data_IF_614785573465
#
_entry.id   IF_614785573465
#
_cell.length_a   1.000
_cell.length_b   1.000
_cell.length_c   1.000
_cell.angle_alpha   90.00
_cell.angle_beta   90.00
_cell.angle_gamma   90.00
#
_symmetry.space_group_name_H-M   'P 1'
#
loop_
_entity.id
_entity.type
_entity.pdbx_description
1 polymer ?
#
# COMPACT_ATOMS: atom_id res chain seq x y z
N UNK A 1 13.08 12.33 0.72
CA UNK A 1 13.98 10.73 1.32
C UNK A 1 13.94 10.23 -0.23
N UNK A 2 14.91 9.10 -0.12
CA UNK A 2 15.48 8.16 -1.01
C UNK A 2 14.03 7.61 -1.30
N UNK A 3 13.58 6.96 -1.97
CA UNK A 3 12.72 6.15 -2.24
C UNK A 3 12.99 5.03 -2.27
N UNK A 4 12.65 3.65 -1.54
CA UNK A 4 12.87 2.45 -1.42
C UNK A 4 11.82 1.58 -2.35
N UNK A 5 12.16 0.30 -2.68
CA UNK A 5 11.04 -0.42 -3.76
C UNK A 5 10.30 -1.43 -2.99
N UNK A 6 9.31 -1.90 -3.60
CA UNK A 6 9.25 -3.09 -2.57
C UNK A 6 9.16 -4.02 -2.27
N UNK A 7 10.46 -4.66 -2.85
CA UNK A 7 11.61 -5.40 -2.75
C UNK A 7 12.42 -5.50 -1.46
N UNK A 8 13.11 -4.28 -1.02
CA UNK A 8 13.49 -3.57 -0.29
C UNK A 8 12.50 -3.75 1.23
N UNK A 9 10.97 -3.58 1.08
CA UNK A 9 10.26 -3.92 2.20
C UNK A 9 10.31 -5.84 2.43
N UNK A 10 9.57 -6.37 1.40
CA UNK A 10 10.00 -7.31 1.38
C UNK A 10 11.19 -8.32 2.03
N UNK A 11 12.25 -7.98 1.75
CA UNK A 11 13.52 -8.72 2.54
C UNK A 11 13.70 -7.59 3.62
N UNK A 12 13.03 -6.69 4.40
CA UNK A 12 12.95 -6.11 6.05
C UNK A 12 12.04 -7.09 6.54
N UNK A 13 11.02 -7.55 5.62
CA UNK A 13 9.59 -8.08 6.43
C UNK A 13 10.49 -9.65 6.79
N UNK A 14 11.72 -10.46 5.65
CA UNK A 14 12.14 -11.51 5.29
C UNK A 14 13.03 -11.84 7.00
N UNK A 15 13.82 -10.22 6.98
CA UNK A 15 14.93 -10.42 8.19
C UNK A 15 13.90 -10.43 9.95
N UNK A 16 12.50 -9.51 9.37
CA UNK A 16 12.15 -9.79 10.64
C UNK A 16 11.72 -10.76 11.18
N UNK A 17 10.85 -11.89 9.93
CA UNK A 17 10.35 -12.94 10.47
C UNK A 17 11.47 -14.18 10.77
N UNK A 18 12.51 -13.68 9.97
CA UNK A 18 13.95 -15.32 10.48
C UNK A 18 14.12 -14.45 12.47
N UNK A 19 14.31 -13.02 13.02
CA UNK A 19 14.25 -12.90 14.34
C UNK A 19 13.43 -13.05 14.74
N UNK A 20 12.11 -13.12 14.87
CA UNK A 20 10.42 -13.50 15.27
C UNK A 20 11.06 -15.46 15.72
N UNK A 21 11.26 -16.12 14.47
CA UNK A 21 11.99 -17.51 14.50
C UNK A 21 12.95 -17.67 15.48
N UNK A 22 13.86 -16.90 15.19
CA UNK A 22 15.43 -16.62 16.62
C UNK A 22 14.46 -16.71 18.21
N UNK A 23 13.80 -15.73 18.05
CA UNK A 23 13.29 -15.16 19.43
C UNK A 23 12.28 -16.84 19.93
N UNK A 24 11.61 -17.79 18.83
CA UNK A 24 10.76 -18.63 19.49
C UNK A 24 11.72 -19.73 19.98
N UNK A 25 12.91 -19.72 19.20
CA UNK A 25 13.74 -20.83 19.12
C UNK A 25 14.14 -21.03 20.78
N UNK A 26 14.42 -19.75 20.76
CA UNK A 26 15.14 -19.41 22.42
C UNK A 26 13.82 -19.42 23.63
N UNK A 27 12.80 -19.13 23.56
CA UNK A 27 11.39 -19.09 24.38
C UNK A 27 10.72 -21.15 24.23
N UNK A 28 10.95 -21.29 22.89
CA UNK A 28 9.70 -22.80 23.08
C UNK A 28 10.49 -23.66 21.66
N UNK A 29 11.59 -23.34 21.92
CA UNK A 29 12.94 -24.38 21.06
C UNK A 29 12.76 -24.66 19.76
N UNK A 30 13.59 -25.12 18.60
CA UNK A 30 14.14 -25.49 17.71
C UNK A 30 12.36 -26.11 16.97
N UNK A 31 12.11 -26.66 17.21
CA UNK A 31 10.64 -27.41 16.56
C UNK A 31 9.73 -26.17 16.57
N UNK A 32 9.44 -25.23 17.31
CA UNK A 32 8.62 -24.52 16.90
C UNK A 32 9.00 -23.23 16.21
N UNK A 33 10.09 -22.60 16.17
CA UNK A 33 11.05 -22.17 15.19
C UNK A 33 10.45 -22.70 14.13
N UNK A 34 11.06 -23.68 13.92
CA UNK A 34 10.88 -24.80 12.39
C UNK A 34 9.34 -24.28 11.69
N UNK A 35 8.77 -24.68 12.39
CA UNK A 35 7.28 -24.81 12.28
C UNK A 35 6.39 -23.45 11.94
N UNK A 36 7.27 -22.78 12.67
CA UNK A 36 6.68 -21.17 12.43
C UNK A 36 7.22 -20.53 10.95
N UNK A 37 8.58 -20.44 10.59
CA UNK A 37 9.36 -20.37 9.56
C UNK A 37 9.50 -21.14 8.02
N UNK A 38 9.11 -22.35 8.61
CA UNK A 38 8.92 -23.07 7.32
C UNK A 38 10.11 -23.91 7.32
N UNK A 39 10.98 -23.68 7.77
CA UNK A 39 12.44 -24.38 7.54
C UNK A 39 13.44 -24.65 8.79
N UNK A 40 14.44 -25.39 8.76
CA UNK A 40 15.15 -25.92 9.42
C UNK A 40 16.63 -25.15 8.59
N UNK A 41 17.31 -24.74 10.18
CA UNK A 41 18.20 -23.48 9.85
C UNK A 41 19.23 -25.04 9.44
N UNK A 42 20.45 -24.37 8.63
CA UNK A 42 21.82 -25.29 7.85
C UNK A 42 22.46 -25.77 8.98
N UNK A 43 23.07 -26.44 9.26
CA UNK A 43 24.50 -27.19 10.00
C UNK A 43 25.44 -26.65 9.57
N UNK A 44 26.40 -25.54 10.45
CA UNK A 44 27.57 -24.87 10.11
C UNK A 44 28.71 -25.89 9.90
N UNK A 45 30.04 -25.82 9.66
CA UNK A 45 31.23 -26.15 9.53
C UNK A 45 31.41 -26.53 10.21
N UNK A 46 31.29 -26.41 11.99
CA UNK A 46 31.51 -27.23 12.85
C UNK A 46 30.60 -28.16 13.84
N UNK A 47 29.20 -28.40 12.73
CA UNK A 47 28.61 -29.27 12.85
C UNK A 47 27.23 -28.66 13.93
N UNK A 48 27.65 -27.61 14.54
CA UNK A 48 26.32 -27.13 15.20
C UNK A 48 25.67 -26.29 14.27
N UNK A 49 24.00 -26.05 14.75
CA UNK A 49 22.89 -25.50 13.78
C UNK A 49 23.35 -24.18 13.84
N UNK A 50 23.10 -23.65 12.52
CA UNK A 50 22.97 -22.23 12.95
C UNK A 50 21.92 -21.55 13.16
N UNK A 51 22.45 -20.03 13.70
CA UNK A 51 21.02 -19.14 14.38
C UNK A 51 20.01 -18.88 12.95
N UNK A 52 19.32 -19.00 12.94
CA UNK A 52 18.15 -18.32 11.79
C UNK A 52 18.27 -16.80 11.60
N UNK A 53 19.03 -16.11 12.44
CA UNK A 53 19.74 -14.70 12.11
C UNK A 53 20.66 -14.98 10.94
N UNK A 54 21.41 -16.13 10.72
CA UNK A 54 22.57 -16.22 10.05
C UNK A 54 22.12 -16.94 8.39
N UNK A 55 20.70 -17.46 8.68
CA UNK A 55 20.33 -17.79 7.32
C UNK A 55 19.73 -16.96 6.17
N UNK A 56 19.73 -17.27 4.96
CA UNK A 56 19.61 -16.00 3.87
C UNK A 56 18.08 -15.76 3.88
N UNK A 57 17.70 -14.27 3.87
CA UNK A 57 16.69 -13.96 4.36
C UNK A 57 15.43 -14.40 2.44
N UNK A 58 16.10 -14.77 1.52
CA UNK A 58 15.56 -15.82 0.26
C UNK A 58 14.70 -16.99 0.47
N UNK A 59 15.44 -17.46 1.98
CA UNK A 59 14.49 -19.15 2.31
C UNK A 59 13.10 -18.61 2.97
N UNK A 60 12.92 -17.03 3.66
CA UNK A 60 11.52 -17.10 4.11
C UNK A 60 10.75 -16.76 2.84
N UNK A 61 9.79 -18.03 3.15
CA UNK A 61 8.42 -18.11 1.65
C UNK A 61 7.79 -16.41 2.45
N UNK A 62 7.47 -15.63 2.18
CA UNK A 62 6.56 -14.01 2.78
C UNK A 62 4.91 -14.79 2.44
N UNK A 63 4.79 -16.09 1.43
CA UNK A 63 3.24 -16.16 1.52
C UNK A 63 2.43 -16.93 2.77
N UNK A 64 3.73 -17.53 3.34
CA UNK A 64 3.25 -18.17 4.94
C UNK A 64 2.49 -16.87 5.45
N UNK A 65 2.55 -15.55 5.63
CA UNK A 65 2.33 -14.67 6.36
C UNK A 65 1.65 -13.68 6.21
N UNK A 66 0.18 -13.87 5.93
CA UNK A 66 -0.81 -12.72 5.59
C UNK A 66 -0.20 -10.84 5.56
N UNK A 67 0.23 -11.19 6.72
CA UNK A 67 0.59 -9.24 6.41
C UNK A 67 1.80 -9.24 5.65
N UNK A 68 2.13 -9.81 5.15
CA UNK A 68 3.04 -9.55 4.02
C UNK A 68 2.29 -8.84 2.49
N UNK A 69 1.01 -9.45 2.31
CA UNK A 69 0.24 -8.79 1.49
C UNK A 69 -0.10 -7.44 1.73
N UNK A 70 -0.46 -7.14 3.29
CA UNK A 70 -0.81 -5.99 3.62
C UNK A 70 -0.16 -5.09 3.34
N UNK A 71 1.31 -5.19 3.62
CA UNK A 71 2.43 -4.37 3.68
C UNK A 71 2.61 -4.02 1.78
N UNK A 72 2.41 -4.85 0.96
CA UNK A 72 2.37 -4.34 -0.38
C UNK A 72 1.19 -3.40 -0.74
N UNK A 73 -0.10 -3.63 -0.25
CA UNK A 73 -0.88 -2.87 -0.55
C UNK A 73 -1.12 -1.74 0.03
N UNK A 74 -0.26 -1.55 1.51
CA UNK A 74 0.24 -0.39 2.14
C UNK A 74 0.97 0.36 1.31
N UNK A 75 2.23 -0.33 0.72
CA UNK A 75 3.11 0.52 0.44
C UNK A 75 2.92 0.98 -0.61
N UNK A 76 1.72 0.29 -2.20
CA UNK A 76 1.08 1.01 -3.24
C UNK A 76 0.00 2.38 -2.49
N UNK A 77 -0.49 2.17 -1.66
CA UNK A 77 -1.47 3.04 -1.05
C UNK A 77 -0.62 4.23 -0.81
N UNK A 78 0.19 4.16 -0.23
CA UNK A 78 1.14 5.63 0.70
C UNK A 78 2.35 5.77 -0.51
N UNK A 79 2.77 5.41 -1.58
CA UNK A 79 3.38 5.90 -2.41
C UNK A 79 3.22 6.00 -3.79
N UNK A 80 1.94 5.01 -4.28
CA UNK A 80 1.41 4.99 -5.53
C UNK A 80 0.01 5.65 -5.43
N UNK A 81 -0.86 6.68 -4.57
CA UNK A 81 -1.94 7.06 -4.14
C UNK A 81 -3.12 6.61 -5.42
N UNK A 82 -4.22 6.42 -5.19
CA UNK A 82 -4.68 5.98 -6.96
C UNK A 82 -6.07 5.44 -5.87
N UNK A 83 -7.18 6.28 -6.19
CA UNK A 83 -8.66 5.93 -5.91
C UNK A 83 -9.23 4.23 -5.72
N UNK A 84 -8.08 3.81 -6.98
CA UNK A 84 -8.65 2.51 -6.96
C UNK A 84 -7.67 1.62 -6.09
N UNK A 85 -7.33 1.96 -5.52
CA UNK A 85 -6.48 1.26 -4.01
C UNK A 85 -7.16 1.23 -2.77
N UNK A 86 -7.87 0.30 -3.02
CA UNK A 86 -8.77 -0.24 -1.58
C UNK A 86 -7.54 -0.90 -0.44
N UNK A 87 -7.86 0.22 0.42
CA UNK A 87 -6.82 -0.09 2.14
C UNK A 87 -7.98 0.44 2.92
N UNK A 88 -7.91 -0.60 3.38
CA UNK A 88 -9.27 -0.44 4.50
C UNK A 88 -8.74 -0.11 5.95
N UNK A 89 -7.49 -0.90 6.49
CA UNK A 89 -7.19 -0.34 7.81
C UNK A 89 -5.92 -0.83 7.53
N UNK A 90 -5.10 0.11 8.43
CA UNK A 90 -3.51 0.07 8.84
C UNK A 90 -3.62 -0.80 10.15
N UNK A 91 -4.36 -1.19 11.30
CA UNK A 91 -4.30 -1.63 12.83
C UNK A 91 -3.43 -2.44 12.43
N UNK A 92 -3.40 -3.64 11.99
CA UNK A 92 -2.91 -5.02 11.87
C UNK A 92 -1.45 -4.74 11.64
N UNK A 93 -0.84 -3.63 10.26
CA UNK A 93 0.42 -3.22 10.42
C UNK A 93 1.32 -2.67 11.43
N UNK A 94 0.43 -1.79 12.05
CA UNK A 94 0.94 -0.63 13.36
C UNK A 94 1.09 -1.98 13.84
N UNK A 95 -0.06 -2.56 14.54
CA UNK A 95 0.33 -3.37 15.64
C UNK A 95 1.66 -4.53 15.93
N UNK A 96 1.35 -5.32 13.83
CA UNK A 96 2.77 -5.96 13.94
C UNK A 96 3.85 -5.37 14.02
N UNK A 97 4.29 -3.82 13.06
CA UNK A 97 5.47 -3.01 13.71
C UNK A 97 5.41 -2.78 15.12
N UNK A 98 4.31 -2.96 16.05
CA UNK A 98 4.67 -2.52 17.29
C UNK A 98 5.67 -3.76 18.14
N UNK A 99 5.22 -4.75 17.53
CA UNK A 99 5.39 -6.06 18.26
C UNK A 99 6.67 -6.47 17.47
N UNK A 100 7.15 -5.87 16.49
CA UNK A 100 8.61 -6.20 15.77
C UNK A 100 9.35 -5.79 17.32
N UNK A 101 10.56 -6.80 17.82
CA UNK A 101 11.81 -5.95 18.27
C UNK A 101 12.69 -4.92 18.00
N UNK A 102 12.63 -3.67 18.46
CA UNK A 102 13.78 -3.13 17.89
C UNK A 102 15.16 -2.93 18.53
N UNK A 103 15.50 -3.15 19.80
CA UNK A 103 16.23 -3.72 20.69
C UNK A 103 16.92 -4.83 20.64
N UNK A 104 18.29 -4.74 20.06
CA UNK A 104 18.90 -6.42 20.63
C UNK A 104 20.27 -5.49 21.11
N UNK A 105 21.30 -6.47 21.56
CA UNK A 105 22.75 -6.09 22.38
C UNK A 105 23.11 -5.98 21.02
N UNK A 106 24.59 -4.98 21.07
CA UNK A 106 25.55 -4.37 20.41
C UNK A 106 25.88 -5.50 19.33
N UNK A 107 26.43 -6.88 19.74
CA UNK A 107 27.23 -7.55 19.30
C UNK A 107 25.94 -8.51 18.23
N UNK A 108 24.74 -8.28 18.41
CA UNK A 108 23.66 -8.26 17.89
C UNK A 108 23.70 -7.80 16.01
N UNK A 109 23.79 -6.52 16.75
CA UNK A 109 23.58 -5.84 14.91
C UNK A 109 24.52 -5.65 13.86
N UNK A 110 25.85 -6.42 14.07
CA UNK A 110 26.79 -6.45 13.10
C UNK A 110 25.85 -7.52 12.23
N UNK A 111 25.28 -7.96 12.40
CA UNK A 111 24.66 -9.27 11.30
C UNK A 111 23.72 -9.10 10.72
N UNK A 112 22.66 -8.12 11.11
CA UNK A 112 21.00 -8.48 11.10
C UNK A 112 21.02 -7.03 9.99
N UNK A 113 20.01 -6.63 8.89
CA UNK A 113 19.90 -5.65 8.53
C UNK A 113 19.75 -4.31 9.46
N UNK A 114 20.40 -3.26 9.59
CA UNK A 114 19.99 -1.83 10.90
C UNK A 114 18.73 -1.37 10.40
N UNK A 115 18.15 -1.49 9.50
CA UNK A 115 16.92 -0.80 8.97
C UNK A 115 15.74 -0.99 9.66
N UNK A 116 15.27 -2.05 9.52
CA UNK A 116 14.15 -2.66 10.75
C UNK A 116 14.10 -2.20 11.96
N UNK A 117 15.43 -1.88 13.03
CA UNK A 117 15.65 -1.97 14.27
C UNK A 117 15.49 0.29 14.07
N UNK A 118 15.70 0.42 13.33
CA UNK A 118 15.41 2.40 13.22
C UNK A 118 13.78 2.54 13.69
N UNK A 119 13.54 3.95 13.82
CA UNK A 119 12.14 4.23 13.36
C UNK A 119 12.15 4.68 11.65
N UNK A 120 13.06 4.56 10.98
CA UNK A 120 12.55 4.52 9.67
C UNK A 120 13.17 3.43 8.96
N UNK A 121 12.75 2.44 9.16
CA UNK A 121 12.71 1.08 8.90
C UNK A 121 11.63 1.23 7.29
N UNK A 122 12.11 0.33 6.51
CA UNK A 122 11.27 0.18 4.99
C UNK A 122 9.37 -0.01 5.60
N UNK A 123 9.51 -0.93 6.31
CA UNK A 123 8.26 -1.85 6.79
C UNK A 123 7.58 -0.72 7.90
N UNK A 124 8.00 -0.15 8.40
CA UNK A 124 7.93 0.85 9.70
C UNK A 124 7.64 2.33 8.77
N UNK A 125 8.05 2.65 8.11
CA UNK A 125 7.90 3.61 7.06
C UNK A 125 6.51 3.65 6.40
N UNK A 126 6.04 2.42 5.31
CA UNK A 126 5.19 1.82 5.30
C UNK A 126 4.44 2.29 5.69
N UNK A 127 4.16 1.36 7.15
CA UNK A 127 2.60 1.29 8.13
C UNK A 127 2.52 2.39 7.97
N UNK A 128 3.45 3.35 9.10
CA UNK A 128 3.05 5.20 9.23
C UNK A 128 2.90 5.73 8.34
N UNK A 129 3.41 6.01 7.09
CA UNK A 129 3.03 6.87 5.67
C UNK A 129 1.85 6.18 5.43
N UNK A 130 1.38 4.66 4.98
CA UNK A 130 -0.13 4.45 4.48
C UNK A 130 -1.01 4.77 5.61
N UNK A 131 -0.52 4.83 7.42
CA UNK A 131 -2.01 5.14 8.07
C UNK A 131 -1.91 6.97 8.22
N UNK A 132 -0.76 7.56 8.17
CA UNK A 132 -0.81 8.98 7.62
C UNK A 132 -1.87 9.64 6.71
N UNK A 133 -1.64 8.40 5.69
CA UNK A 133 -2.66 8.39 4.26
C UNK A 133 -3.80 8.05 4.25
N UNK A 134 -4.27 7.43 4.94
CA UNK A 134 -5.77 6.46 5.55
C UNK A 134 -6.23 7.64 6.36
N UNK A 135 -5.92 8.20 7.47
CA UNK A 135 -5.66 9.47 8.19
C UNK A 135 -6.84 10.78 7.06
N UNK A 136 -6.00 11.21 6.51
CA UNK A 136 -5.72 12.00 5.68
C UNK A 136 -7.33 12.01 4.47
N UNK A 137 -7.45 11.14 3.75
CA UNK A 137 -8.09 10.50 2.94
C UNK A 137 -9.44 10.45 3.19
N UNK A 138 -9.53 9.18 4.61
CA UNK A 138 -10.33 8.65 4.91
C UNK A 138 -11.36 9.04 5.87
N UNK A 139 -10.63 9.97 6.42
CA UNK A 139 -11.14 10.90 7.81
C UNK A 139 -12.91 11.30 7.43
N UNK A 140 -13.37 11.74 6.72
CA UNK A 140 -14.65 11.92 6.59
C UNK A 140 -15.39 10.45 6.18
N UNK A 141 -15.18 9.63 6.30
CA UNK A 141 -15.82 8.32 6.35
C UNK A 141 -15.91 7.51 7.28
N UNK A 142 -14.75 7.40 8.12
CA UNK A 142 -14.49 7.17 9.16
C UNK A 142 -14.19 7.53 10.32
N UNK A 143 -14.40 9.20 10.74
CA UNK A 143 -14.19 9.26 11.83
C UNK A 143 -15.53 10.38 11.99
N UNK A 144 -16.85 10.23 13.02
CA UNK A 144 -18.12 10.85 13.52
C UNK A 144 -17.55 12.70 13.62
N UNK A 145 -16.30 12.97 13.77
CA UNK A 145 -15.76 14.38 13.44
C UNK A 145 -14.30 14.23 12.72
N UNK A 146 -14.17 14.57 11.40
CA UNK A 146 -13.02 14.81 10.52
C UNK A 146 -12.16 16.08 11.27
N UNK A 147 -12.30 17.22 12.41
CA UNK A 147 -11.83 17.66 12.45
C UNK A 147 -11.03 17.35 13.75
N UNK A 148 -11.11 16.37 14.38
CA UNK A 148 -10.52 15.59 15.55
C UNK A 148 -9.25 15.01 14.91
N UNK A 149 -9.02 14.50 13.65
CA UNK A 149 -8.49 14.07 12.82
C UNK A 149 -6.84 15.05 12.67
N UNK A 150 -5.64 14.66 13.59
CA UNK A 150 -4.30 15.45 13.79
C UNK A 150 -3.28 15.07 13.49
N UNK A 151 -2.11 15.20 12.94
CA UNK A 151 -0.88 14.92 12.27
C UNK A 151 0.00 15.27 13.07
N UNK A 152 0.85 14.52 13.14
CA UNK A 152 2.28 14.32 14.01
C UNK A 152 3.12 15.09 12.78
N UNK A 153 4.32 15.48 13.50
CA UNK A 153 5.43 16.01 12.51
C UNK A 153 6.51 14.69 11.99
N UNK A 154 6.27 13.65 12.20
CA UNK A 154 6.61 12.23 11.41
C UNK A 154 5.93 11.80 10.11
N UNK A 155 4.38 11.65 10.69
CA UNK A 155 3.34 11.80 9.67
C UNK A 155 3.57 12.79 8.66
N UNK A 156 3.22 14.17 8.79
CA UNK A 156 3.66 15.18 7.42
C UNK A 156 4.89 14.95 6.83
N UNK A 157 6.16 14.52 8.03
CA UNK A 157 7.46 14.21 6.83
C UNK A 157 7.33 13.39 6.15
N UNK A 158 6.89 12.08 6.51
CA UNK A 158 6.11 10.76 5.32
C UNK A 158 5.38 11.39 4.46
N UNK A 159 4.26 11.84 4.69
CA UNK A 159 3.51 12.01 3.56
C UNK A 159 3.82 13.33 2.57
N UNK A 160 4.57 14.36 2.69
CA UNK A 160 5.74 15.26 2.01
C UNK A 160 6.84 14.50 1.26
N UNK A 161 7.09 13.12 1.86
CA UNK A 161 8.61 13.61 1.41
C UNK A 161 9.78 14.05 1.81
N UNK A 162 9.77 14.41 3.65
CA UNK A 162 11.00 15.16 4.15
C UNK A 162 11.00 14.98 5.37
N UNK A 163 12.02 15.02 5.71
CA UNK A 163 12.39 14.87 7.19
C UNK A 163 11.61 15.39 8.47
N UNK A 164 11.45 15.06 9.37
CA UNK A 164 10.77 15.38 10.81
C UNK A 164 11.69 16.98 10.52
N UNK A 165 12.64 17.00 10.61
CA UNK A 165 13.96 18.44 10.84
C UNK A 165 13.14 19.65 10.05
N UNK A 166 12.56 19.03 8.64
CA UNK A 166 12.26 19.92 7.67
C UNK A 166 10.66 20.56 7.96
N UNK A 167 9.97 19.89 8.85
CA UNK A 167 8.64 19.79 8.94
C UNK A 167 8.53 20.66 10.33
N UNK A 168 9.54 20.37 11.23
CA UNK A 168 9.74 21.26 12.19
C UNK A 168 10.07 22.94 12.09
N UNK A 169 10.64 22.98 10.87
CA UNK A 169 11.48 23.95 10.00
C UNK A 169 9.92 24.98 9.92
N UNK A 170 9.29 24.35 9.30
CA UNK A 170 7.88 24.70 8.68
C UNK A 170 7.36 25.38 9.93
N UNK A 171 7.25 24.60 11.09
CA UNK A 171 6.28 24.74 12.07
C UNK A 171 6.42 26.20 12.69
N UNK A 172 7.98 26.53 12.69
CA UNK A 172 8.73 27.34 13.11
C UNK A 172 8.44 28.70 12.33
N UNK A 173 8.10 28.75 11.07
CA UNK A 173 8.22 29.95 10.19
C UNK A 173 6.26 30.25 10.24
N UNK A 174 6.58 31.37 10.49
CA UNK A 174 5.51 32.71 10.64
C UNK A 174 4.64 33.09 9.31
N UNK A 175 5.50 32.55 8.46
CA UNK A 175 4.30 33.02 6.85
C UNK A 175 3.34 32.45 6.76
N UNK A 176 2.51 33.22 5.76
CA UNK A 176 1.33 32.46 5.14
C UNK A 176 1.63 30.68 4.81
N UNK A 177 2.82 30.44 4.13
CA UNK A 177 3.51 29.12 3.33
C UNK A 177 4.09 27.98 4.56
N UNK A 178 4.23 28.91 6.14
CA UNK A 178 4.15 28.09 6.94
C UNK A 178 3.54 27.54 7.92
N UNK A 179 3.53 26.43 8.89
CA UNK A 179 2.64 25.15 9.57
C UNK A 179 2.00 25.55 10.71
N UNK A 180 1.11 25.66 10.66
CA UNK A 180 0.63 26.20 11.82
C UNK A 180 0.41 24.84 12.95
N UNK A 181 0.69 25.06 14.37
CA UNK A 181 0.41 24.04 15.31
C UNK A 181 -0.87 24.42 16.05
N UNK A 182 -1.74 22.94 16.85
CA UNK A 182 -2.54 23.05 17.55
C UNK A 182 -2.34 23.42 19.26
N UNK A 183 -2.76 24.96 19.56
CA UNK A 183 -2.37 25.54 20.59
C UNK A 183 -2.34 24.53 21.63
N UNK A 184 -1.54 24.35 22.72
CA UNK A 184 -1.82 23.55 23.73
C UNK A 184 -1.37 22.16 23.44
N UNK A 185 -1.08 21.26 22.43
CA UNK A 185 -0.96 20.22 22.09
C UNK A 185 0.30 19.40 22.20
N UNK A 186 0.84 18.59 23.26
CA UNK A 186 1.67 17.66 23.44
C UNK A 186 2.07 16.03 22.89
N UNK A 187 2.35 15.85 22.12
CA UNK A 187 3.27 16.40 21.22
C UNK A 187 3.03 16.91 20.53
N UNK A 188 3.69 17.89 19.62
CA UNK A 188 2.94 19.19 18.68
C UNK A 188 1.90 18.50 17.73
N UNK A 189 0.85 19.19 17.26
CA UNK A 189 0.17 18.34 16.84
C UNK A 189 -0.65 19.59 15.22
N UNK A 190 -1.15 18.82 14.28
CA UNK A 190 -1.21 20.07 13.15
C UNK A 190 -2.96 19.50 13.19
N UNK A 191 -3.58 20.01 12.82
CA UNK A 191 -5.17 19.67 12.19
C UNK A 191 -5.12 19.72 10.96
N UNK A 192 -6.47 18.53 10.60
CA UNK A 192 -6.54 18.06 8.87
C UNK A 192 -6.25 19.08 7.94
N UNK A 193 -6.83 19.87 8.50
CA UNK A 193 -7.57 21.49 7.41
C UNK A 193 -5.77 22.06 7.14
N UNK A 194 -5.32 22.26 8.02
CA UNK A 194 -4.34 22.52 8.34
C UNK A 194 -2.85 22.00 7.25
N UNK A 195 -3.31 20.79 7.54
CA UNK A 195 -2.33 19.66 7.34
C UNK A 195 -2.62 19.35 5.36
N UNK A 196 -3.78 19.59 5.02
CA UNK A 196 -4.37 19.64 3.54
C UNK A 196 -3.89 20.78 2.83
N UNK A 197 -3.74 21.53 3.37
CA UNK A 197 -3.71 23.71 2.65
C UNK A 197 -2.13 23.28 2.41
N UNK A 198 -0.90 22.89 3.94
CA UNK A 198 0.19 22.94 4.11
C UNK A 198 0.86 21.62 2.95
N UNK A 199 0.21 20.52 2.96
CA UNK A 199 0.91 19.31 2.12
C UNK A 199 0.53 19.85 0.51
N UNK A 200 -0.62 20.45 -0.05
CA UNK A 200 -0.99 20.37 -1.56
C UNK A 200 0.32 21.68 -2.11
N UNK A 201 0.96 22.55 -1.41
CA UNK A 201 1.82 23.39 -2.09
C UNK A 201 3.47 22.62 -2.07
N UNK A 202 3.30 21.13 -1.40
CA UNK A 202 4.83 19.99 -1.46
C UNK A 202 5.02 19.44 -2.84
N UNK A 203 6.13 19.54 -3.43
CA UNK A 203 6.53 18.65 -4.68
C UNK A 203 6.72 17.49 -4.04
N UNK A 204 6.89 16.94 -3.05
CA UNK A 204 7.32 16.14 -2.43
C UNK A 204 5.75 14.65 -2.06
N UNK A 205 5.02 15.80 -1.92
CA UNK A 205 3.58 15.01 -1.66
C UNK A 205 2.67 14.83 -3.22
N UNK A 206 2.33 13.67 -2.86
CA UNK A 206 1.18 12.44 -3.71
C UNK A 206 -0.10 12.68 -3.30
N UNK A 207 -0.82 13.80 -4.13
CA UNK A 207 -2.09 13.48 -4.19
C UNK A 207 -2.86 12.55 -5.28
N UNK A 208 -3.76 11.95 -4.41
CA UNK A 208 -4.31 10.71 -5.33
C UNK A 208 -5.24 11.71 -6.48
N UNK A 209 -5.20 10.89 -7.58
CA UNK A 209 -5.88 11.29 -8.59
C UNK A 209 -7.77 11.77 -8.63
N UNK A 210 -7.80 12.92 -9.56
CA UNK A 210 -9.31 13.54 -8.99
C UNK A 210 -10.03 12.66 -9.77
N UNK A 211 -9.39 12.09 -10.92
CA UNK A 211 -10.21 11.85 -11.55
C UNK A 211 -9.65 10.32 -12.56
N UNK A 212 -10.43 9.30 -12.44
CA UNK A 212 -9.97 8.18 -12.99
C UNK A 212 -9.05 7.93 -14.62
N UNK A 213 -9.33 8.83 -15.36
CA UNK A 213 -8.25 8.87 -16.96
C UNK A 213 -6.32 9.45 -16.18
N UNK A 214 -6.41 10.44 -15.18
CA UNK A 214 -5.66 10.71 -14.96
C UNK A 214 -4.72 9.91 -13.63
N UNK A 215 -5.67 8.33 -13.40
CA UNK A 215 -4.49 7.66 -12.52
C UNK A 215 -4.32 6.51 -13.74
N UNK A 216 -2.98 6.71 -12.62
CA UNK A 216 -2.04 5.68 -13.28
C UNK A 216 -2.09 4.87 -13.04
N UNK A 217 -2.49 3.92 -12.13
CA UNK A 217 -2.67 2.62 -11.74
C UNK A 217 -3.94 2.11 -11.85
N UNK A 218 -4.85 2.56 -12.76
CA UNK A 218 -6.28 2.59 -13.36
C UNK A 218 -5.78 2.55 -14.78
N UNK A 219 -4.77 3.23 -15.64
CA UNK A 219 -4.40 2.94 -16.59
C UNK A 219 -3.52 1.57 -16.79
N UNK A 220 -2.73 1.42 -16.18
CA UNK A 220 -1.98 0.21 -15.83
C UNK A 220 -2.51 -0.75 -15.81
N UNK A 221 -3.66 -0.90 -14.78
CA UNK A 221 -4.49 -2.16 -14.36
C UNK A 221 -5.38 -2.48 -15.83
N UNK A 222 -6.67 -1.64 -16.54
CA UNK A 222 -6.55 -1.13 -17.93
C UNK A 222 -5.99 -2.06 -18.81
N UNK A 223 -4.67 -1.55 -18.92
CA UNK A 223 -3.64 -2.38 -20.05
C UNK A 223 -3.55 -3.35 -19.79
N UNK A 224 -3.64 -4.01 -18.36
CA UNK A 224 -3.34 -5.27 -17.92
C UNK A 224 -4.73 -6.50 -18.35
N UNK A 225 -5.58 -5.81 -18.20
CA UNK A 225 -6.94 -6.64 -18.74
C UNK A 225 -7.09 -7.73 -19.74
N UNK A 226 -6.67 -9.19 -19.70
CA UNK A 226 -7.12 -9.99 -21.22
C UNK A 226 -8.09 -10.68 -21.35
N UNK A 227 -8.96 -10.85 -20.65
CA UNK A 227 -9.85 -11.64 -20.40
C UNK A 227 -11.61 -10.75 -19.81
N UNK A 228 -12.43 -11.48 -20.03
CA UNK A 228 -14.02 -10.48 -19.59
C UNK A 228 -14.16 -10.92 -18.32
N UNK A 229 -13.34 -11.84 -17.49
CA UNK A 229 -13.19 -11.89 -16.01
C UNK A 229 -12.69 -11.03 -15.66
N UNK A 230 -11.26 -10.61 -16.08
CA UNK A 230 -10.33 -9.41 -15.89
C UNK A 230 -10.70 -8.04 -15.65
N UNK A 231 -11.97 -7.87 -17.23
CA UNK A 231 -13.01 -6.63 -16.58
C UNK A 231 -13.69 -6.74 -16.10
N UNK A 232 -14.50 -7.09 -15.41
CA UNK A 232 -15.48 -7.46 -14.56
C UNK A 232 -14.48 -6.96 -12.70
N UNK A 233 -13.59 -7.57 -13.14
CA UNK A 233 -12.75 -7.14 -11.43
C UNK A 233 -12.36 -5.86 -11.87
N UNK A 234 -12.00 -5.46 -12.92
CA UNK A 234 -11.66 -4.50 -12.97
C UNK A 234 -13.06 -2.81 -12.91
N UNK A 235 -14.30 -3.37 -13.99
CA UNK A 235 -15.50 -2.39 -13.61
C UNK A 235 -16.06 -2.83 -12.01
N UNK A 236 -15.61 -3.47 -11.51
CA UNK A 236 -16.04 -3.80 -9.94
C UNK A 236 -15.09 -2.93 -9.10
N UNK A 237 -14.04 -3.17 -9.24
CA UNK A 237 -13.62 -2.01 -8.02
C UNK A 237 -13.35 -0.67 -8.89
N UNK A 238 -13.68 -0.36 -9.89
CA UNK A 238 -13.84 0.65 -10.33
C UNK A 238 -14.78 1.92 -9.83
N UNK A 239 -16.11 1.27 -9.86
CA UNK A 239 -17.24 2.17 -9.31
C UNK A 239 -17.48 2.08 -7.98
N UNK A 240 -16.25 0.54 -7.53
CA UNK A 240 -17.08 1.11 -5.79
C UNK A 240 -15.68 2.28 -5.54
N UNK A 241 -14.83 3.11 -6.10
CA UNK A 241 -13.69 3.48 -6.00
C UNK A 241 -14.35 5.20 -6.29
N UNK A 242 -14.94 5.14 -7.63
CA UNK A 242 -15.28 6.16 -8.36
C UNK A 242 -16.44 6.52 -8.05
N UNK A 243 -17.90 6.58 -7.03
CA UNK A 243 -18.72 7.30 -6.84
C UNK A 243 -19.80 8.19 -7.69
N UNK A 244 -18.69 8.86 -8.13
CA UNK A 244 -19.05 10.38 -8.53
C UNK A 244 -19.81 10.40 -10.51
N UNK A 245 -19.54 8.53 -10.81
CA UNK A 245 -20.00 8.46 -12.33
C UNK A 245 -21.21 8.48 -12.80
N UNK A 246 -21.60 9.19 -14.17
CA UNK A 246 -22.59 9.59 -14.28
C UNK A 246 -22.75 7.94 -15.50
N UNK A 247 -23.03 6.78 -14.85
CA UNK A 247 -23.35 5.99 -15.15
C UNK A 247 -24.76 4.55 -14.79
N UNK A 248 -25.48 4.53 -15.99
CA UNK A 248 -27.22 3.89 -15.43
C UNK A 248 -26.73 2.79 -14.50
N UNK A 249 -26.80 2.44 -13.35
CA UNK A 249 -26.95 1.16 -12.65
C UNK A 249 -27.03 -0.27 -13.09
N UNK A 250 -28.11 -0.09 -14.11
CA UNK A 250 -28.23 -1.13 -15.13
C UNK A 250 -27.27 -1.63 -15.89
N UNK A 251 -26.69 -0.20 -16.41
CA UNK A 251 -25.79 -0.50 -17.93
C UNK A 251 -24.83 -0.95 -16.82
N UNK A 252 -23.94 -0.93 -15.94
CA UNK A 252 -22.91 -0.94 -15.15
C UNK A 252 -23.09 -2.84 -14.56
N UNK A 253 -24.17 -3.74 -14.26
CA UNK A 253 -24.79 -4.62 -13.95
C UNK A 253 -24.52 -5.24 -15.53
N UNK A 254 -25.49 -4.59 -16.19
CA UNK A 254 -25.24 -5.91 -17.16
C UNK A 254 -23.64 -6.06 -17.76
N UNK A 255 -22.66 -5.36 -17.72
CA UNK A 255 -21.16 -5.23 -17.75
C UNK A 255 -20.38 -6.27 -17.26
N UNK A 256 -21.04 -6.25 -15.77
CA UNK A 256 -20.31 -6.73 -14.48
C UNK A 256 -21.00 -8.59 -15.07
N UNK A 257 -22.42 -8.51 -15.63
CA UNK A 257 -22.72 -10.09 -15.74
C UNK A 257 -21.46 -10.77 -17.25
N UNK A 258 -21.24 -9.73 -17.87
CA UNK A 258 -20.43 -9.47 -18.99
C UNK A 258 -21.09 -10.03 -20.51
N UNK A 259 -22.71 -8.95 -20.26
CA UNK A 259 -23.32 -8.65 -21.21
C UNK A 259 -22.69 -7.36 -21.95
N UNK A 260 -21.55 -7.62 -22.41
CA UNK A 260 -20.94 -6.83 -23.56
C UNK A 260 -21.38 -6.68 -24.32
N UNK A 261 -22.43 -5.37 -25.20
CA UNK A 261 -22.73 -4.88 -26.46
C UNK A 261 -21.52 -4.82 -27.78
N UNK A 262 -21.98 -5.55 -28.65
CA UNK A 262 -21.06 -5.25 -30.05
C UNK A 262 -21.10 -4.35 -30.78
N UNK A 263 -21.90 -3.58 -29.98
CA UNK A 263 -21.47 -1.69 -30.78
C UNK A 263 -20.48 -0.89 -30.52
N UNK A 264 -19.71 -1.06 -30.96
CA UNK A 264 -18.10 -0.08 -30.52
C UNK A 264 -18.27 1.33 -30.27
N UNK A 265 -19.82 1.72 -30.95
CA UNK A 265 -19.80 3.25 -29.97
C UNK A 265 -20.54 3.16 -28.86
N UNK A 266 -21.10 2.11 -28.49
CA UNK A 266 -21.73 1.68 -27.04
C UNK A 266 -20.61 1.76 -25.67
N UNK A 267 -19.44 1.01 -27.02
CA UNK A 267 -18.79 0.62 -25.65
C UNK A 267 -17.86 1.95 -25.75
N UNK A 268 -17.38 2.95 -26.70
CA UNK A 268 -17.18 3.91 -26.71
C UNK A 268 -17.17 5.10 -25.85
N UNK A 269 -19.02 4.84 -25.91
CA UNK A 269 -19.71 6.08 -24.98
C UNK A 269 -19.50 5.72 -23.53
N UNK A 270 -19.51 3.99 -23.05
CA UNK A 270 -19.40 3.49 -21.87
C UNK A 270 -17.98 3.80 -21.31
N UNK A 271 -16.70 3.82 -22.43
CA UNK A 271 -15.91 4.36 -21.66
C UNK A 271 -15.32 5.39 -21.49
N UNK A 272 -16.16 6.88 -21.81
CA UNK A 272 -16.18 7.96 -21.64
C UNK A 272 -17.10 8.17 -20.89
N UNK A 273 -18.15 7.40 -20.73
CA UNK A 273 -18.84 7.95 -18.76
C UNK A 273 -18.34 7.27 -17.98
N UNK A 274 -17.49 6.33 -17.94
CA UNK A 274 -16.44 5.82 -16.63
C UNK A 274 -15.15 7.00 -16.54
N UNK A 275 -14.71 7.97 -17.54
CA UNK A 275 -13.96 8.34 -17.62
C UNK A 275 -12.23 8.13 -17.71
N UNK A 276 -12.51 6.38 -18.22
CA UNK A 276 -11.03 5.98 -18.62
C UNK A 276 -10.50 6.58 -20.12
N UNK A 277 -9.11 5.84 -20.51
CA UNK A 277 -8.71 6.19 -21.77
C UNK A 277 -9.59 5.15 -22.52
N UNK A 278 -10.50 5.89 -23.45
CA UNK A 278 -10.94 5.32 -24.36
C UNK A 278 -10.14 4.32 -25.53
N UNK A 279 -9.34 4.56 -25.73
CA UNK A 279 -8.59 3.69 -26.76
C UNK A 279 -8.19 2.68 -26.22
N UNK A 280 -7.73 3.18 -25.06
CA UNK A 280 -7.09 1.27 -24.54
C UNK A 280 -8.14 0.60 -24.24
N UNK A 281 -9.33 1.15 -23.39
CA UNK A 281 -10.54 0.56 -23.04
C UNK A 281 -11.25 -0.39 -24.07
N UNK A 282 -11.65 0.39 -24.98
CA UNK A 282 -12.13 -0.45 -26.09
C UNK A 282 -11.17 -1.38 -27.02
N UNK A 283 -10.03 -1.35 -27.18
CA UNK A 283 -9.06 -2.14 -27.61
C UNK A 283 -8.86 -3.27 -26.54
N UNK A 284 -9.09 -3.35 -25.32
CA UNK A 284 -9.12 -4.52 -24.83
C UNK A 284 -10.56 -4.77 -24.21
N UNK A 285 -11.66 -4.51 -23.84
CA UNK A 285 -12.94 -4.92 -24.17
C UNK A 285 -13.39 -5.97 -25.33
N UNK A 286 -12.95 -5.51 -26.96
CA UNK A 286 -12.78 -6.29 -27.77
C UNK A 286 -11.85 -7.25 -27.41
N UNK A 287 -10.84 -7.21 -27.24
CA UNK A 287 -9.64 -8.24 -27.34
C UNK A 287 -10.82 -9.36 -26.12
N UNK A 288 -10.93 -8.87 -25.09
CA UNK A 288 -11.23 -9.88 -24.48
C UNK A 288 -13.16 -10.94 -24.47
N UNK A 289 -13.45 -10.25 -25.52
CA UNK A 289 -15.16 -10.27 -26.22
C UNK A 289 -14.74 -11.68 -27.39
N UNK A 290 -13.19 -11.31 -28.04
CA UNK A 290 -12.92 -12.07 -29.25
C UNK A 290 -12.24 -13.55 -28.98
N UNK A 291 -11.85 -13.06 -27.35
CA UNK A 291 -11.39 -14.63 -26.66
C UNK A 291 -11.93 -15.26 -26.11
N UNK A 292 -13.22 -14.68 -25.98
CA UNK A 292 -14.24 -15.55 -25.16
C UNK A 292 -15.29 -16.11 -25.92
N UNK A 293 -15.65 -15.43 -27.66
CA UNK A 293 -16.27 -16.31 -28.35
C UNK A 293 -15.36 -16.91 -29.06
N UNK A 294 -14.21 -16.98 -29.23
CA UNK A 294 -12.69 -17.97 -30.12
C UNK A 294 -12.99 -19.57 -29.37
N UNK A 295 -13.48 -19.39 -27.89
CA UNK A 295 -12.96 -20.46 -26.74
C UNK A 295 -14.52 -21.17 -26.84
N UNK A 296 -15.77 -20.33 -27.01
CA UNK A 296 -16.64 -21.06 -27.02
C UNK A 296 -17.40 -21.78 -28.67
N UNK A 297 -16.57 -21.22 -29.50
CA UNK A 297 -16.90 -21.70 -30.89
C UNK A 297 -16.02 -22.71 -31.31
N UNK A 298 -15.12 -23.00 -30.45
CA UNK A 298 -14.02 -24.24 -30.42
C UNK A 298 -14.91 -25.70 -29.94
N UNK A 299 -15.84 -25.09 -29.14
CA UNK A 299 -16.49 -26.37 -28.39
C UNK A 299 -17.87 -26.63 -29.20
N UNK A 300 -17.84 -26.73 -30.23
CA UNK A 300 -19.12 -26.73 -31.69
C UNK A 300 -18.26 -28.70 -32.26
#
# INVERSE_FOLDING_TARGET
>A
MTRFTKEQVRDELRTIFLFQAAHIEIGAGAAAAETFIGFKPEIGEHGFRRSFLEEDTAKVDLSRFPISEEFELAYDFAFRPSRANFFNDCGNLLNFMKGVPRDAPESFFERVSRHYLTPDGFCQTVAEAAHARWKLEKADKVFTDASTVTFTTRELGLLANMSEGAVRNALADKSENGLRALPGEKPVKVSRDEALRWLAGRRGFLRAPDRPRDDASVRDWLAAVKTIKDLKEFLSVHFSAFDDLDVPQEKVEAWEAGNIPSDLNEIRDFAKAIDVDVPTFVGRVMEAVERRDAAQGGQS
#
